data_IF_481866900788
#
_entry.id   IF_481866900788
#
_cell.length_a   1.000
_cell.length_b   1.000
_cell.length_c   1.000
_cell.angle_alpha   90.00
_cell.angle_beta   90.00
_cell.angle_gamma   90.00
#
_symmetry.space_group_name_H-M   'P 1'
#
loop_
_entity.id
_entity.type
_entity.pdbx_description
1 polymer ?
#
# COMPACT_ATOMS: atom_id res chain seq x y z
N UNK A 1 -21.50 19.53 8.43
CA UNK A 1 -22.06 17.49 7.94
C UNK A 1 -20.59 16.73 8.12
N UNK A 2 -20.44 16.42 9.22
CA UNK A 2 -19.25 15.22 9.75
C UNK A 2 -19.73 13.91 9.02
N UNK A 3 -21.30 13.31 8.82
CA UNK A 3 -21.00 12.23 8.26
C UNK A 3 -20.41 11.77 6.88
N UNK A 4 -20.28 12.37 5.96
CA UNK A 4 -19.91 12.07 4.40
C UNK A 4 -18.51 11.95 4.56
N UNK A 5 -17.77 12.83 5.55
CA UNK A 5 -16.40 12.91 6.12
C UNK A 5 -15.65 11.25 6.45
N UNK A 6 -16.55 10.85 7.31
CA UNK A 6 -16.48 9.42 7.93
C UNK A 6 -16.64 8.15 6.39
N UNK A 7 -17.38 8.50 5.91
CA UNK A 7 -18.09 7.06 4.92
C UNK A 7 -17.06 7.60 3.63
N UNK A 8 -16.08 8.56 3.47
CA UNK A 8 -15.09 8.66 2.46
C UNK A 8 -13.85 8.20 2.99
N UNK A 9 -13.33 8.36 4.54
CA UNK A 9 -12.18 7.81 5.46
C UNK A 9 -12.13 6.10 5.62
N UNK A 10 -13.60 5.33 5.28
CA UNK A 10 -14.00 3.89 5.55
C UNK A 10 -13.94 3.51 4.07
N UNK A 11 -14.29 4.20 3.01
CA UNK A 11 -14.22 3.67 1.61
C UNK A 11 -12.39 3.72 1.23
N UNK A 12 -12.04 4.68 1.81
CA UNK A 12 -10.49 4.79 1.55
C UNK A 12 -9.58 3.31 2.40
N UNK A 13 -9.79 3.32 3.79
CA UNK A 13 -9.27 2.19 4.82
C UNK A 13 -9.92 0.84 3.78
N UNK A 14 -11.10 0.72 3.32
CA UNK A 14 -11.19 -0.53 2.57
C UNK A 14 -10.46 -0.84 1.00
N UNK A 15 -10.21 0.41 0.32
CA UNK A 15 -9.59 0.44 -0.91
C UNK A 15 -8.12 0.04 -0.82
N UNK A 16 -7.48 0.64 0.35
CA UNK A 16 -6.04 0.43 1.01
C UNK A 16 -5.63 -1.12 1.60
N UNK A 17 -6.60 -1.77 2.17
CA UNK A 17 -7.10 -2.73 2.60
C UNK A 17 -7.03 -4.20 1.63
N UNK A 18 -8.02 -3.25 0.63
CA UNK A 18 -8.27 -4.06 -0.57
C UNK A 18 -6.90 -3.98 -1.37
N UNK A 19 -6.25 -2.77 -1.66
CA UNK A 19 -4.69 -2.95 -2.55
C UNK A 19 -4.16 -4.00 -1.74
N UNK A 20 -3.37 -3.67 -0.42
CA UNK A 20 -2.60 -4.52 0.44
C UNK A 20 -3.17 -6.20 0.52
N UNK A 21 -4.29 -6.58 0.49
CA UNK A 21 -4.92 -7.23 0.53
C UNK A 21 -4.69 -8.20 -0.52
N UNK A 22 -5.01 -7.32 -1.83
CA UNK A 22 -4.83 -8.28 -2.79
C UNK A 22 -2.97 -8.70 -3.58
N UNK A 23 -2.50 -7.66 -2.88
CA UNK A 23 -1.13 -7.44 -2.83
C UNK A 23 -0.68 -8.91 -2.40
N UNK A 24 -0.38 -8.38 -1.31
CA UNK A 24 -0.46 -9.85 0.31
C UNK A 24 -0.81 -11.05 -0.61
N UNK A 25 -2.13 -11.44 -1.43
CA UNK A 25 -2.81 -12.90 -2.03
C UNK A 25 -2.24 -12.88 -3.20
N UNK A 26 -2.00 -11.66 -3.76
CA UNK A 26 -0.98 -12.39 -5.15
C UNK A 26 0.24 -12.73 -4.63
N UNK A 27 1.15 -12.74 -3.81
CA UNK A 27 2.27 -12.47 -3.25
C UNK A 27 2.48 -14.28 -2.37
N UNK A 28 1.18 -14.49 -1.85
CA UNK A 28 1.36 -15.65 -1.05
C UNK A 28 0.20 -16.41 -1.97
N UNK A 29 -0.45 -16.53 -2.64
CA UNK A 29 -0.43 -17.40 -4.16
C UNK A 29 0.44 -17.69 -5.05
N UNK A 30 0.93 -16.92 -5.57
CA UNK A 30 2.44 -17.17 -6.28
C UNK A 30 3.53 -17.88 -5.31
N UNK A 31 3.56 -17.43 -4.03
CA UNK A 31 4.71 -18.54 -3.13
C UNK A 31 4.24 -19.48 -2.72
N UNK A 32 2.51 -19.94 -2.79
CA UNK A 32 2.25 -21.66 -2.75
C UNK A 32 1.98 -22.26 -4.22
N UNK A 33 1.97 -21.35 -4.68
CA UNK A 33 2.10 -22.26 -6.55
C UNK A 33 3.44 -22.58 -7.08
N UNK A 34 4.47 -21.80 -6.24
CA UNK A 34 6.00 -22.30 -6.62
C UNK A 34 5.89 -23.60 -6.59
N UNK A 35 5.53 -24.25 -5.55
CA UNK A 35 5.71 -25.58 -5.08
C UNK A 35 4.74 -26.67 -5.85
N UNK A 36 4.04 -26.42 -6.75
CA UNK A 36 3.32 -27.30 -7.93
C UNK A 36 3.26 -26.78 -9.10
N UNK A 37 4.16 -27.06 -10.21
CA UNK A 37 4.40 -27.68 -10.87
C UNK A 37 5.28 -26.24 -12.43
N UNK A 38 5.99 -26.77 -12.94
CA UNK A 38 7.17 -25.95 -13.71
C UNK A 38 6.49 -25.54 -14.87
N UNK A 39 5.56 -25.94 -15.73
CA UNK A 39 5.53 -26.11 -17.58
C UNK A 39 4.04 -25.13 -17.45
N UNK A 40 4.33 -23.77 -17.61
CA UNK A 40 3.25 -23.04 -17.74
C UNK A 40 4.00 -21.61 -18.05
N UNK A 41 3.98 -21.27 -19.32
CA UNK A 41 5.17 -20.09 -19.77
C UNK A 41 4.14 -18.62 -19.32
N UNK A 42 3.04 -18.52 -19.67
CA UNK A 42 1.77 -17.17 -19.17
C UNK A 42 1.60 -16.53 -17.83
N UNK A 43 2.13 -17.89 -16.76
CA UNK A 43 1.90 -17.36 -15.28
C UNK A 43 3.50 -16.49 -14.89
N UNK A 44 4.55 -16.75 -15.14
CA UNK A 44 5.49 -16.20 -15.52
C UNK A 44 5.37 -14.56 -15.68
N UNK A 45 5.10 -14.66 -16.86
CA UNK A 45 4.48 -12.99 -17.38
C UNK A 45 3.86 -12.61 -15.86
N UNK A 46 2.66 -12.83 -15.36
CA UNK A 46 2.06 -12.00 -15.01
C UNK A 46 3.28 -11.60 -13.33
N UNK A 47 3.69 -12.71 -12.97
CA UNK A 47 4.33 -12.46 -11.69
C UNK A 47 5.27 -11.00 -12.07
N UNK A 48 6.34 -11.47 -13.22
CA UNK A 48 7.02 -10.34 -13.49
C UNK A 48 6.56 -9.19 -13.78
N UNK A 49 5.05 -9.11 -14.72
CA UNK A 49 4.46 -7.85 -14.42
C UNK A 49 4.43 -7.22 -13.23
N UNK A 50 3.79 -7.89 -12.06
CA UNK A 50 3.55 -7.18 -10.61
C UNK A 50 4.85 -7.07 -10.20
N UNK A 51 5.96 -7.53 -10.23
CA UNK A 51 6.72 -7.60 -9.76
C UNK A 51 7.21 -6.08 -10.32
N UNK A 52 7.41 -6.07 -11.68
CA UNK A 52 8.65 -5.01 -12.16
C UNK A 52 7.23 -3.78 -12.04
N UNK A 53 6.12 -3.71 -11.70
CA UNK A 53 5.16 -2.24 -11.36
C UNK A 53 5.66 -2.47 -9.73
N UNK A 54 5.70 -3.23 -8.65
CA UNK A 54 6.40 -2.78 -7.84
C UNK A 54 7.67 -2.35 -7.71
N UNK A 55 8.37 -2.60 -8.19
CA UNK A 55 10.33 -2.28 -8.45
C UNK A 55 10.09 -0.56 -9.04
N UNK A 56 8.95 -0.48 -10.18
CA UNK A 56 8.95 0.95 -10.44
C UNK A 56 8.64 1.51 -9.55
N UNK A 57 7.52 1.55 -8.60
CA UNK A 57 6.97 2.37 -7.97
C UNK A 57 7.82 2.17 -6.51
N UNK A 58 8.84 1.46 -6.36
CA UNK A 58 9.72 1.71 -5.22
C UNK A 58 10.61 2.52 -5.96
N UNK A 59 11.41 2.87 -7.09
CA UNK A 59 12.46 3.08 -7.85
C UNK A 59 12.10 5.05 -7.67
N UNK A 60 10.35 5.22 -8.37
CA UNK A 60 10.42 6.58 -8.82
C UNK A 60 9.81 7.13 -7.24
N UNK A 61 9.38 6.38 -6.10
CA UNK A 61 9.47 6.98 -4.72
C UNK A 61 11.09 7.16 -4.29
N UNK A 62 11.97 6.19 -4.41
CA UNK A 62 13.44 6.46 -3.92
C UNK A 62 13.73 7.53 -4.66
N UNK A 63 13.99 7.72 -6.65
CA UNK A 63 13.86 8.92 -7.18
C UNK A 63 13.85 9.94 -6.26
N UNK A 64 12.23 9.96 -6.57
CA UNK A 64 11.48 11.34 -6.17
C UNK A 64 11.73 12.22 -4.74
N UNK A 65 12.49 11.04 -3.62
CA UNK A 65 12.57 11.68 -2.46
C UNK A 65 14.63 11.75 -2.68
N UNK A 66 15.45 11.19 -3.50
CA UNK A 66 16.50 11.66 -3.82
C UNK A 66 17.08 12.81 -4.60
N UNK A 67 16.14 13.21 -5.26
CA UNK A 67 15.83 14.22 -5.90
C UNK A 67 15.69 15.54 -5.61
N UNK A 68 14.67 15.63 -4.25
CA UNK A 68 14.26 16.47 -3.38
C UNK A 68 15.61 16.72 -2.46
N UNK A 69 15.90 15.69 -1.99
CA UNK A 69 17.24 15.47 -1.45
C UNK A 69 18.69 16.73 -1.49
N UNK A 70 18.74 16.44 -2.68
CA UNK A 70 19.99 16.88 -3.99
C UNK A 70 19.55 18.51 -4.11
N UNK A 71 18.17 18.59 -4.70
CA UNK A 71 17.55 20.26 -5.16
C UNK A 71 17.56 20.97 -3.79
N UNK A 72 17.63 20.70 -2.73
CA UNK A 72 17.06 21.11 -1.43
C UNK A 72 15.88 21.87 -1.20
N UNK A 73 15.03 21.92 -0.29
CA UNK A 73 13.71 22.52 -0.08
C UNK A 73 13.97 24.04 0.34
N UNK A 74 13.21 24.42 -0.08
CA UNK A 74 12.78 25.70 0.83
C UNK A 74 12.17 25.54 2.13
N UNK A 75 12.50 26.59 3.00
CA UNK A 75 11.98 26.36 4.68
C UNK A 75 10.40 26.87 4.88
N UNK A 76 9.65 25.84 4.82
CA UNK A 76 8.34 26.54 5.06
C UNK A 76 7.84 27.72 6.05
N UNK A 77 7.56 28.55 5.71
CA UNK A 77 7.10 29.52 6.50
C UNK A 77 5.89 29.74 8.23
N UNK A 78 7.19 29.19 8.91
CA UNK A 78 6.53 28.90 10.66
C UNK A 78 6.53 29.48 11.61
N UNK A 79 5.96 29.85 12.25
CA UNK A 79 6.10 30.31 13.06
C UNK A 79 5.82 29.76 14.78
N UNK A 80 7.43 29.48 15.23
CA UNK A 80 7.18 28.46 16.29
C UNK A 80 7.01 29.32 17.75
N UNK A 81 6.39 28.70 18.73
CA UNK A 81 6.25 29.34 20.01
C UNK A 81 7.80 29.21 20.56
N UNK A 82 8.27 30.52 21.40
CA UNK A 82 9.61 30.20 21.88
C UNK A 82 9.52 28.71 22.93
N UNK A 83 10.68 28.37 22.76
CA UNK A 83 11.27 27.20 23.88
C UNK A 83 10.48 25.71 23.05
N UNK A 84 9.71 25.72 21.59
CA UNK A 84 9.41 24.42 20.95
C UNK A 84 10.79 24.11 20.83
N UNK A 85 11.87 24.22 19.95
CA UNK A 85 12.65 23.79 19.47
C UNK A 85 13.75 23.36 20.66
N UNK A 86 13.75 23.73 21.91
CA UNK A 86 14.48 23.42 22.42
C UNK A 86 13.70 21.65 23.30
N UNK A 87 12.78 21.59 22.98
CA UNK A 87 11.93 20.47 23.80
C UNK A 87 11.28 19.26 22.70
N UNK A 88 12.16 20.10 21.24
CA UNK A 88 12.06 19.31 20.06
C UNK A 88 13.35 18.37 20.44
N UNK A 89 14.57 19.03 20.22
CA UNK A 89 15.61 18.56 20.52
C UNK A 89 16.01 17.14 21.55
N UNK A 90 15.42 17.57 22.93
CA UNK A 90 15.53 17.11 23.61
C UNK A 90 14.66 15.64 23.84
N UNK A 91 13.43 15.29 22.81
CA UNK A 91 13.28 14.27 22.63
C UNK A 91 13.29 13.76 21.19
N UNK A 92 14.19 12.58 21.07
CA UNK A 92 14.80 11.65 19.82
C UNK A 92 15.15 13.43 18.68
N UNK A 93 16.35 12.81 18.59
CA UNK A 93 16.90 13.22 17.51
C UNK A 93 16.48 12.31 16.17
N UNK A 94 15.75 12.93 15.02
CA UNK A 94 15.01 12.08 14.24
C UNK A 94 16.27 10.69 13.70
N UNK A 95 16.17 9.58 13.97
CA UNK A 95 17.53 9.00 13.44
C UNK A 95 17.58 8.78 12.10
N UNK A 96 18.44 8.93 11.51
CA UNK A 96 18.43 8.66 10.28
C UNK A 96 18.34 7.46 9.92
N UNK A 97 17.72 6.36 10.43
CA UNK A 97 17.53 4.66 10.36
C UNK A 97 16.56 5.07 9.98
N UNK A 98 15.49 5.99 10.63
CA UNK A 98 13.71 5.97 10.37
C UNK A 98 13.56 6.64 9.38
N UNK A 99 14.31 7.86 9.01
CA UNK A 99 14.09 8.59 7.48
C UNK A 99 14.87 7.75 6.21
N UNK A 100 15.45 6.70 6.53
CA UNK A 100 16.20 5.87 5.62
C UNK A 100 15.06 4.63 5.18
N UNK A 101 14.84 4.10 6.74
CA UNK A 101 13.32 3.50 6.40
C UNK A 101 12.03 3.72 6.08
N UNK A 102 11.98 5.04 5.88
CA UNK A 102 10.40 5.68 5.11
C UNK A 102 11.05 6.43 3.98
N UNK A 103 12.37 6.10 3.44
CA UNK A 103 12.58 7.07 2.19
C UNK A 103 11.79 6.95 0.96
N UNK A 104 11.35 5.77 0.37
CA UNK A 104 10.62 5.32 -0.55
C UNK A 104 9.06 5.88 -0.15
N UNK A 105 8.11 5.66 1.24
CA UNK A 105 7.15 6.02 0.97
C UNK A 105 6.65 7.73 1.41
N UNK A 106 7.68 7.95 2.09
CA UNK A 106 7.94 9.56 1.78
C UNK A 106 7.99 10.54 0.21
N UNK A 107 9.17 9.73 -0.64
CA UNK A 107 8.85 9.93 -1.83
C UNK A 107 7.93 9.82 -3.02
N UNK A 108 6.92 8.63 -2.54
CA UNK A 108 6.06 8.48 -3.02
C UNK A 108 5.06 9.77 -3.15
N UNK A 109 4.76 9.91 -2.02
CA UNK A 109 4.01 10.79 -1.11
C UNK A 109 4.68 12.39 -1.62
N UNK A 110 5.55 13.06 -2.07
CA UNK A 110 6.16 14.03 -2.71
C UNK A 110 5.91 14.00 -4.19
N UNK A 111 6.23 12.69 -4.59
CA UNK A 111 6.00 12.52 -6.15
C UNK A 111 4.22 12.70 -6.39
N UNK A 112 3.31 12.01 -5.65
CA UNK A 112 2.35 12.37 -5.74
C UNK A 112 1.45 13.93 -5.40
N UNK A 113 2.06 14.82 -4.27
CA UNK A 113 2.32 16.29 -4.07
C UNK A 113 2.53 16.86 -5.35
N UNK A 114 3.71 16.87 -6.01
CA UNK A 114 4.05 17.32 -7.23
C UNK A 114 3.31 17.40 -8.72
N UNK A 115 2.92 16.04 -8.51
CA UNK A 115 1.93 15.83 -9.45
C UNK A 115 -0.04 16.34 -9.43
N UNK A 116 0.02 16.81 -8.14
CA UNK A 116 -1.18 17.49 -7.90
C UNK A 116 -0.66 19.02 -8.21
N UNK A 117 -0.06 19.29 -8.62
CA UNK A 117 1.16 20.78 -8.79
C UNK A 117 1.00 21.43 -7.36
N UNK A 118 1.62 20.72 -6.15
CA UNK A 118 1.87 21.19 -5.28
C UNK A 118 3.39 21.50 -4.94
N UNK A 119 3.37 22.17 -3.74
CA UNK A 119 4.82 23.27 -3.34
C UNK A 119 4.98 22.19 -2.42
N UNK A 120 6.64 22.00 -1.84
CA UNK A 120 7.02 20.74 -1.09
C UNK A 120 7.80 22.35 -0.69
N UNK A 121 7.79 22.26 1.25
CA UNK A 121 8.78 22.55 1.90
C UNK A 121 9.22 22.06 2.42
N UNK A 122 10.45 22.28 3.35
CA UNK A 122 11.07 21.38 5.04
C UNK A 122 10.39 22.43 6.29
N UNK A 123 9.95 21.39 7.23
CA UNK A 123 10.15 22.44 8.03
C UNK A 123 11.45 21.52 9.03
N UNK A 124 12.16 22.44 9.08
CA UNK A 124 13.69 22.17 9.78
C UNK A 124 13.42 20.96 11.07
N UNK A 125 12.88 21.53 11.81
CA UNK A 125 13.13 21.21 13.58
C UNK A 125 12.67 19.90 13.38
N UNK A 126 11.55 19.45 12.60
CA UNK A 126 11.02 18.13 12.69
C UNK A 126 11.47 17.05 11.84
N UNK A 127 11.94 17.77 10.68
CA UNK A 127 12.90 17.29 9.45
C UNK A 127 11.91 16.65 8.45
N UNK A 128 10.08 17.49 8.43
CA UNK A 128 9.21 16.79 7.68
C UNK A 128 8.97 18.07 6.48
N UNK A 129 9.10 17.42 5.11
CA UNK A 129 8.41 17.72 4.39
C UNK A 129 6.84 18.09 3.69
N UNK A 130 6.68 19.00 3.89
CA UNK A 130 5.20 19.67 3.59
C UNK A 130 4.82 19.43 2.65
N UNK A 131 4.01 19.14 2.02
CA UNK A 131 3.46 19.14 0.56
C UNK A 131 1.87 19.78 0.36
N UNK A 132 2.06 20.98 0.34
CA UNK A 132 0.64 22.21 -0.34
C UNK A 132 0.23 21.74 -1.25
N UNK A 133 -0.95 21.66 -1.95
CA UNK A 133 -2.27 21.16 -2.83
C UNK A 133 -2.50 19.89 -3.50
N UNK A 134 -2.63 19.17 -2.12
CA UNK A 134 -2.50 17.43 -2.59
C UNK A 134 -4.14 17.06 -2.29
N UNK A 135 -4.53 16.63 -3.38
CA UNK A 135 -6.09 17.00 -3.61
C UNK A 135 -6.86 15.80 -2.91
N UNK A 136 -6.76 15.38 -1.53
CA UNK A 136 -7.26 14.02 -0.92
C UNK A 136 -8.65 14.54 -0.34
N UNK A 137 -9.61 13.70 -0.76
CA UNK A 137 -10.90 14.03 -0.61
C UNK A 137 -11.08 13.87 0.56
N UNK A 138 -11.92 14.39 1.21
CA UNK A 138 -12.24 13.90 2.85
C UNK A 138 -11.18 14.69 4.13
N UNK A 139 -9.89 14.22 3.50
CA UNK A 139 -8.48 14.02 4.30
C UNK A 139 -8.27 15.57 4.86
N UNK A 140 -8.21 16.13 6.06
CA UNK A 140 -7.15 17.57 6.49
C UNK A 140 -5.79 17.53 6.35
N UNK A 141 -5.51 16.62 6.52
CA UNK A 141 -4.03 16.47 5.89
C UNK A 141 -3.74 14.41 6.04
N UNK A 142 -2.26 14.25 5.78
CA UNK A 142 -2.44 13.00 6.18
C UNK A 142 -0.62 12.70 6.41
N UNK A 143 0.06 11.97 7.11
CA UNK A 143 1.36 11.69 7.08
C UNK A 143 1.59 10.65 6.50
N UNK A 144 3.07 10.73 5.36
CA UNK A 144 3.59 9.52 5.18
C UNK A 144 4.93 9.54 5.00
N UNK A 145 5.30 9.05 6.02
CA UNK A 145 6.98 9.23 6.15
C UNK A 145 7.52 10.29 6.79
N UNK A 146 8.13 10.93 6.38
CA UNK A 146 8.42 12.43 6.36
C UNK A 146 7.64 13.51 6.01
N UNK A 147 6.84 12.99 5.06
CA UNK A 147 5.39 13.64 4.50
C UNK A 147 4.25 14.16 4.86
N UNK A 148 4.10 15.18 5.14
CA UNK A 148 3.16 15.91 5.73
C UNK A 148 2.06 16.43 4.68
N UNK A 149 1.28 15.64 4.32
CA UNK A 149 0.70 16.53 3.10
C UNK A 149 -0.78 17.17 3.44
N UNK A 150 -1.05 18.08 2.89
CA UNK A 150 -2.37 18.75 3.48
C UNK A 150 -2.96 19.55 1.88
N UNK A 151 -4.29 19.51 2.15
CA UNK A 151 -4.75 20.44 1.18
C UNK A 151 -4.55 22.42 1.32
N UNK A 152 -4.91 22.28 -0.29
CA UNK A 152 -4.64 23.74 -0.46
C UNK A 152 -4.77 24.89 0.12
N UNK A 153 -6.22 24.77 1.05
CA UNK A 153 -6.46 26.15 2.06
C UNK A 153 -5.88 25.63 3.62
N UNK A 154 -5.22 24.87 4.53
CA UNK A 154 -4.70 24.90 5.11
C UNK A 154 -3.07 25.20 5.61
N UNK A 155 -2.51 24.81 4.26
CA UNK A 155 -1.34 25.14 4.17
C UNK A 155 -0.88 26.88 2.79
N UNK A 156 -1.70 26.74 1.83
CA UNK A 156 -1.49 28.19 0.91
C UNK A 156 -1.91 29.41 1.95
N UNK A 157 -1.21 29.61 2.14
CA UNK A 157 -1.29 31.07 2.62
C UNK A 157 -2.65 31.94 3.83
N UNK A 158 -2.96 31.17 4.51
CA UNK A 158 -4.14 31.69 5.34
C UNK A 158 -4.55 30.79 6.35
N UNK A 159 -3.80 29.96 6.88
CA UNK A 159 -4.17 29.00 8.45
C UNK A 159 -3.99 30.55 9.34
N UNK A 160 -4.56 31.04 10.17
CA UNK A 160 -4.56 32.34 10.75
C UNK A 160 -3.70 31.84 12.17
N UNK A 161 -3.13 30.33 12.07
CA UNK A 161 -2.21 30.06 13.51
C UNK A 161 -1.08 28.95 12.66
N UNK A 162 -0.10 29.55 12.39
CA UNK A 162 1.04 28.78 11.79
C UNK A 162 1.65 28.17 12.96
N UNK A 163 1.24 28.61 14.65
CA UNK A 163 1.57 27.60 15.55
C UNK A 163 0.64 26.40 15.36
N UNK A 164 -0.39 26.32 14.77
CA UNK A 164 -1.15 25.25 14.93
C UNK A 164 -0.62 24.30 13.60
N UNK A 165 -0.12 24.65 12.56
CA UNK A 165 0.53 24.02 11.40
C UNK A 165 1.89 23.08 12.18
N UNK A 166 2.52 24.07 12.88
CA UNK A 166 3.51 23.85 13.78
C UNK A 166 3.62 22.54 14.64
N UNK A 167 2.17 22.77 15.59
CA UNK A 167 1.74 21.39 16.46
C UNK A 167 1.52 20.61 16.04
N UNK A 168 0.71 20.17 14.81
CA UNK A 168 0.06 19.21 13.80
C UNK A 168 1.35 18.36 13.41
N UNK A 169 2.32 19.39 12.66
CA UNK A 169 3.76 18.32 12.38
C UNK A 169 4.30 17.99 13.37
N UNK A 170 4.22 18.44 14.78
CA UNK A 170 5.10 17.98 15.47
C UNK A 170 4.37 16.67 16.04
N UNK A 171 3.16 16.61 16.68
CA UNK A 171 2.36 15.51 16.27
C UNK A 171 2.70 14.81 15.14
N UNK A 172 2.42 14.99 13.76
CA UNK A 172 2.73 13.76 12.69
C UNK A 172 4.03 13.34 12.95
N UNK A 173 4.90 14.18 13.57
CA UNK A 173 6.62 13.76 13.06
C UNK A 173 6.88 12.55 13.83
N UNK A 174 5.78 12.08 14.94
CA UNK A 174 5.54 11.22 16.02
C UNK A 174 5.19 9.55 15.09
N UNK A 175 4.67 9.93 14.30
CA UNK A 175 4.10 8.90 13.20
C UNK A 175 5.11 7.88 12.49
N UNK A 176 6.22 9.49 12.33
CA UNK A 176 7.70 8.63 11.62
C UNK A 176 8.15 7.11 11.90
N UNK A 177 8.50 6.99 13.75
CA UNK A 177 8.85 5.90 13.75
C UNK A 177 8.01 4.77 13.48
N UNK A 178 6.87 4.34 13.83
CA UNK A 178 5.83 3.93 13.32
C UNK A 178 5.39 3.72 11.93
N UNK A 179 5.72 4.59 11.16
CA UNK A 179 5.74 4.28 10.02
C UNK A 179 7.40 3.61 9.15
N UNK A 180 9.05 3.81 9.73
CA UNK A 180 9.65 3.28 10.08
C UNK A 180 9.82 1.84 10.47
N UNK A 181 8.99 1.51 11.32
CA UNK A 181 8.98 0.11 11.86
C UNK A 181 7.55 -0.71 11.10
N UNK A 182 6.87 -0.31 10.24
CA UNK A 182 5.84 -1.22 9.46
C UNK A 182 6.71 -1.05 8.38
N UNK A 183 7.45 -0.12 7.99
CA UNK A 183 8.21 -0.30 6.57
C UNK A 183 9.23 -1.59 6.68
N UNK A 184 10.12 -1.46 7.91
CA UNK A 184 11.19 -2.64 7.80
C UNK A 184 10.49 -3.93 7.66
N UNK A 185 9.49 -4.02 8.61
CA UNK A 185 8.41 -5.31 8.95
C UNK A 185 7.92 -5.67 7.87
N UNK A 186 7.27 -4.85 7.07
CA UNK A 186 6.52 -5.47 6.43
C UNK A 186 6.50 -4.55 4.72
N UNK A 187 7.16 -3.97 4.71
CA UNK A 187 7.32 -3.02 3.34
C UNK A 187 6.52 -1.60 3.41
N UNK A 188 6.93 -0.37 2.28
CA UNK A 188 6.05 0.36 2.51
C UNK A 188 4.82 0.85 2.48
N UNK A 189 3.69 0.03 2.42
CA UNK A 189 2.54 -0.31 2.38
C UNK A 189 2.07 -0.91 3.97
N UNK A 190 3.09 -1.58 4.83
CA UNK A 190 2.49 -2.22 6.17
C UNK A 190 1.79 -1.38 7.21
N UNK A 191 2.37 -0.20 7.50
CA UNK A 191 2.04 0.80 8.03
C UNK A 191 0.58 0.93 7.80
N UNK A 192 0.38 1.91 6.69
CA UNK A 192 -1.15 2.61 6.13
C UNK A 192 -2.21 1.25 6.37
N UNK A 193 -1.80 -0.34 6.23
CA UNK A 193 -2.70 -1.55 6.25
C UNK A 193 -2.96 -1.28 7.59
N UNK A 194 -1.78 -1.23 8.95
CA UNK A 194 -2.34 -1.42 10.18
C UNK A 194 -2.88 -0.03 11.02
N UNK A 195 -2.53 0.88 10.58
CA UNK A 195 -3.31 1.92 10.68
C UNK A 195 -4.83 1.53 10.16
N UNK A 196 -5.20 1.57 9.13
CA UNK A 196 -6.28 1.88 8.32
C UNK A 196 -7.26 0.67 9.43
N UNK A 197 -6.45 -0.85 9.52
CA UNK A 197 -7.15 -1.17 10.28
C UNK A 197 -7.84 -1.32 11.96
N UNK A 198 -6.55 -0.17 12.71
CA UNK A 198 -6.77 -0.05 13.84
C UNK A 198 -7.70 1.61 13.93
N UNK A 199 -7.64 2.08 12.61
CA UNK A 199 -8.88 3.51 12.84
C UNK A 199 -10.87 3.01 12.09
N UNK A 200 -10.64 1.92 11.40
CA UNK A 200 -11.57 1.00 11.82
C UNK A 200 -12.60 1.05 13.00
N UNK A 201 -11.37 0.44 13.52
CA UNK A 201 -12.18 -0.45 15.17
C UNK A 201 -12.19 0.78 15.98
N UNK A 202 -10.82 1.66 15.96
CA UNK A 202 -10.68 2.81 17.15
C UNK A 202 -10.35 3.76 16.03
N UNK A 203 -11.36 4.87 15.92
CA UNK A 203 -11.35 6.04 15.30
C UNK A 203 -10.48 6.98 16.10
N UNK A 204 -10.21 7.87 15.51
CA UNK A 204 -9.45 9.36 15.80
C UNK A 204 -8.65 9.08 17.12
N UNK A 205 -8.92 9.71 18.44
CA UNK A 205 -8.07 9.61 19.65
C UNK A 205 -8.22 8.09 19.99
N UNK A 206 -9.14 7.29 19.38
CA UNK A 206 -9.00 6.03 20.36
C UNK A 206 -7.70 4.98 19.20
N UNK A 207 -7.61 5.48 18.37
CA UNK A 207 -6.52 4.38 17.63
C UNK A 207 -5.20 4.40 18.37
N UNK A 208 -4.83 3.47 18.76
CA UNK A 208 -3.43 3.07 19.27
C UNK A 208 -2.38 3.53 18.71
N UNK A 209 -2.43 3.86 17.58
CA UNK A 209 -1.47 4.80 16.95
C UNK A 209 -1.37 6.47 17.17
N UNK A 210 -2.81 6.67 17.15
CA UNK A 210 -2.67 8.24 18.05
C UNK A 210 -2.42 8.53 19.08
N UNK A 211 -2.55 7.56 19.77
CA UNK A 211 -2.24 7.51 21.55
C UNK A 211 -0.98 7.50 21.32
N UNK A 212 -0.17 6.93 20.95
CA UNK A 212 1.34 6.53 21.32
C UNK A 212 1.97 7.92 20.42
N UNK A 213 1.22 8.42 19.26
CA UNK A 213 1.49 9.93 18.91
C UNK A 213 1.47 10.67 19.68
N UNK A 214 0.78 11.08 20.79
CA UNK A 214 0.52 11.69 21.61
C UNK A 214 -0.97 12.73 21.70
N UNK A 215 -2.16 12.48 22.52
CA UNK A 215 -3.19 12.84 21.83
C UNK A 215 -3.02 14.54 21.97
N UNK A 216 -2.35 14.55 23.53
CA UNK A 216 -2.12 16.76 23.21
C UNK A 216 -1.80 16.80 22.36
N UNK A 217 -0.45 16.64 21.67
CA UNK A 217 -0.09 17.08 20.66
C UNK A 217 -0.81 17.08 19.54
N UNK A 218 -1.63 16.40 19.38
CA UNK A 218 -2.71 16.11 17.49
C UNK A 218 -4.06 16.62 18.44
N UNK A 219 -3.77 17.81 19.00
CA UNK A 219 -5.42 18.60 19.38
C UNK A 219 -6.48 17.48 19.65
N UNK A 220 -6.19 16.10 20.43
CA UNK A 220 -6.98 15.43 20.65
C UNK A 220 -7.84 15.35 22.02
N UNK A 221 -8.76 14.95 22.26
CA UNK A 221 -9.70 14.83 23.54
C UNK A 221 -9.00 13.61 24.51
N UNK A 222 -7.99 13.80 25.14
CA UNK A 222 -7.12 12.90 25.86
C UNK A 222 -8.15 11.91 26.99
N UNK A 223 -9.13 12.01 27.03
CA UNK A 223 -10.26 11.64 27.69
C UNK A 223 -11.16 10.36 26.87
N UNK A 224 -10.74 10.66 25.83
CA UNK A 224 -11.40 9.54 24.41
C UNK A 224 -10.79 8.10 25.64
N UNK A 225 -12.03 7.44 25.04
CA UNK A 225 -11.98 5.72 25.85
C UNK A 225 -11.43 5.20 24.60
N UNK A 226 -10.28 4.14 25.26
CA UNK A 226 -9.37 3.14 24.21
C UNK A 226 -10.16 2.36 23.78
N UNK A 227 -11.54 1.90 23.94
CA UNK A 227 -12.93 0.63 23.85
C UNK A 227 -12.72 1.07 22.25
N UNK A 228 -13.01 -0.58 21.16
CA UNK A 228 -13.30 -0.35 19.99
C UNK A 228 -14.67 0.50 19.73
N UNK A 229 -14.91 0.70 18.46
CA UNK A 229 -16.20 0.89 17.88
C UNK A 229 -16.57 0.09 16.88
N UNK A 230 -17.82 -0.62 17.36
CA UNK A 230 -18.14 -1.62 16.21
C UNK A 230 -20.12 -1.01 16.20
N UNK A 231 -19.81 -0.34 14.62
CA UNK A 231 -20.75 0.74 14.31
C UNK A 231 -21.13 -0.26 12.88
N UNK A 232 -22.47 0.35 12.17
CA UNK A 232 -22.60 -0.61 11.13
C UNK A 232 -21.75 -0.43 9.95
N UNK A 233 -21.27 0.37 9.75
CA UNK A 233 -19.90 0.64 8.69
C UNK A 233 -18.93 -0.13 8.78
N UNK A 234 -18.50 -0.55 10.39
CA UNK A 234 -17.53 -1.73 10.45
C UNK A 234 -18.05 -3.44 10.65
N UNK A 235 -18.90 -3.32 10.66
CA UNK A 235 -20.53 -4.80 10.52
C UNK A 235 -20.05 -4.52 9.05
N UNK A 236 -20.82 -3.77 8.25
CA UNK A 236 -20.61 -3.71 6.86
C UNK A 236 -19.26 -4.20 6.33
N UNK A 237 -18.02 -3.16 6.71
CA UNK A 237 -16.31 -4.00 6.11
C UNK A 237 -16.59 -5.51 6.26
N UNK A 238 -17.06 -5.61 7.46
CA UNK A 238 -16.49 -6.91 8.01
C UNK A 238 -17.36 -8.23 7.35
N UNK A 239 -18.56 -8.11 7.12
CA UNK A 239 -19.17 -9.04 6.15
C UNK A 239 -18.64 -8.46 4.86
N UNK A 240 -18.60 -7.78 4.08
CA UNK A 240 -18.35 -7.73 2.54
C UNK A 240 -16.73 -8.25 2.63
N UNK A 241 -16.10 -7.83 3.90
CA UNK A 241 -14.81 -9.03 3.45
C UNK A 241 -14.92 -10.16 3.87
N UNK A 242 -15.85 -10.62 4.47
CA UNK A 242 -15.89 -11.88 4.53
C UNK A 242 -16.62 -12.77 3.14
N UNK A 243 -17.63 -12.15 3.00
CA UNK A 243 -18.27 -12.72 1.93
C UNK A 243 -17.34 -12.56 0.23
N UNK A 244 -16.09 -11.52 0.27
CA UNK A 244 -15.45 -11.58 -0.62
C UNK A 244 -14.13 -12.51 -0.74
N UNK A 245 -13.81 -12.88 0.38
CA UNK A 245 -13.16 -13.92 0.84
C UNK A 245 -13.64 -15.33 0.45
N UNK A 246 -14.64 -16.00 0.46
CA UNK A 246 -15.72 -16.72 0.32
C UNK A 246 -15.93 -17.00 -0.99
N UNK A 247 -16.13 -15.91 -1.92
CA UNK A 247 -16.02 -15.52 -3.41
C UNK A 247 -14.89 -16.08 -3.85
N UNK A 248 -13.80 -15.31 -3.41
CA UNK A 248 -12.31 -16.24 -3.83
C UNK A 248 -12.08 -17.43 -3.43
N UNK A 249 -12.48 -18.05 -2.38
CA UNK A 249 -12.41 -19.40 -1.85
C UNK A 249 -13.01 -20.19 -3.34
N UNK A 250 -14.24 -19.87 -2.70
CA UNK A 250 -15.25 -20.74 -3.86
C UNK A 250 -14.59 -20.78 -5.25
N UNK A 251 -14.35 -19.33 -6.29
CA UNK A 251 -13.98 -19.59 -7.46
C UNK A 251 -12.46 -20.32 -7.40
N UNK A 252 -11.82 -20.18 -6.46
CA UNK A 252 -10.35 -21.34 -6.49
C UNK A 252 -10.61 -22.72 -6.40
N UNK A 253 -11.92 -23.17 -5.44
CA UNK A 253 -12.05 -24.32 -5.81
C UNK A 253 -12.43 -24.86 -7.08
N UNK A 254 -13.68 -24.02 -8.25
CA UNK A 254 -14.01 -24.58 -8.92
C UNK A 254 -12.84 -24.15 -10.19
N UNK A 255 -12.05 -23.33 -10.42
CA UNK A 255 -11.06 -23.60 -10.83
C UNK A 255 -9.87 -25.08 -10.52
N UNK A 256 -9.93 -25.16 -9.88
CA UNK A 256 -9.41 -26.41 -9.40
C UNK A 256 -10.09 -27.70 -9.43
N UNK A 257 -11.47 -27.57 -9.76
CA UNK A 257 -12.39 -28.90 -10.43
C UNK A 257 -12.05 -29.13 -11.72
N UNK A 258 -12.20 -27.65 -12.56
CA UNK A 258 -11.93 -27.56 -13.88
C UNK A 258 -10.74 -28.65 -14.03
N UNK A 259 -9.49 -27.99 -13.75
CA UNK A 259 -8.44 -28.39 -14.01
C UNK A 259 -8.23 -29.82 -13.73
N UNK A 260 -8.52 -30.40 -12.56
CA UNK A 260 -8.76 -31.84 -12.38
C UNK A 260 -9.33 -32.88 -13.58
N UNK A 261 -11.03 -32.56 -14.02
CA UNK A 261 -11.43 -33.16 -14.68
C UNK A 261 -10.62 -32.88 -16.05
N UNK A 262 -10.54 -31.94 -16.84
CA UNK A 262 -9.49 -32.26 -18.17
C UNK A 262 -8.40 -32.79 -18.05
N UNK A 263 -7.62 -33.20 -17.35
CA UNK A 263 -6.90 -34.65 -16.84
C UNK A 263 -7.23 -36.00 -17.06
N UNK A 264 -8.36 -35.89 -16.74
CA UNK A 264 -8.93 -37.43 -16.58
C UNK A 264 -9.47 -38.03 -18.22
N UNK A 265 -9.78 -36.60 -19.05
CA UNK A 265 -10.42 -36.95 -20.16
C UNK A 265 -8.91 -37.49 -21.06
N UNK A 266 -8.10 -36.95 -21.08
CA UNK A 266 -6.55 -36.77 -21.72
C UNK A 266 -6.40 -38.53 -22.10
N UNK A 267 -6.58 -38.98 -20.68
CA UNK A 267 -5.51 -39.97 -20.59
C UNK A 267 -6.69 -41.19 -20.80
N UNK A 268 -7.50 -41.20 -20.65
CA UNK A 268 -9.04 -41.92 -20.98
C UNK A 268 -9.61 -42.27 -22.58
N UNK A 269 -8.69 -41.57 -23.62
CA UNK A 269 -8.97 -41.44 -24.90
C UNK A 269 -7.74 -42.91 -25.64
N UNK A 270 -7.76 -43.95 -25.56
CA UNK A 270 -7.15 -45.38 -25.89
C UNK A 270 -7.55 -45.42 -27.34
N UNK A 271 -8.33 -44.44 -28.35
CA UNK A 271 -8.33 -44.67 -29.52
C UNK A 271 -8.28 -45.09 -30.84
N UNK A 272 -7.35 -43.48 -30.72
CA UNK A 272 -6.95 -43.06 -31.82
C UNK A 272 -5.63 -43.27 -32.18
N UNK A 273 -4.52 -43.09 -31.45
CA UNK A 273 -3.04 -43.78 -31.87
C UNK A 273 -2.09 -44.82 -31.89
N UNK A 274 -3.32 -45.85 -32.49
CA UNK A 274 -3.34 -47.13 -33.31
C UNK A 274 -3.78 -46.73 -34.48
N UNK A 275 -4.34 -46.62 -34.86
CA UNK A 275 -4.97 -45.97 -36.03
C UNK A 275 -3.62 -45.55 -37.40
N UNK A 276 -2.87 -44.57 -36.91
CA UNK A 276 -1.37 -43.95 -37.47
C UNK A 276 -0.58 -44.41 -37.56
N UNK A 277 -0.03 -45.46 -36.94
CA UNK A 277 0.96 -46.63 -36.68
C UNK A 277 0.60 -47.75 -37.82
N UNK A 278 -0.20 -47.65 -38.62
CA UNK A 278 -1.07 -48.99 -39.59
C UNK A 278 -0.92 -48.53 -41.12
N UNK A 279 -0.48 -46.96 -41.26
CA UNK A 279 -0.40 -46.52 -42.29
C UNK A 279 0.66 -46.24 -42.76
N UNK A 280 1.93 -45.99 -42.16
CA UNK A 280 3.25 -45.96 -42.45
C UNK A 280 3.89 -47.96 -43.20
N UNK A 281 3.57 -48.57 -42.66
CA UNK A 281 3.68 -50.16 -43.37
C UNK A 281 3.32 -50.14 -44.73
N UNK A 282 2.56 -49.23 -45.12
CA UNK A 282 1.94 -49.92 -46.64
C UNK A 282 2.68 -49.21 -47.83
N UNK A 283 3.92 -48.51 -47.41
CA UNK A 283 4.14 -47.59 -48.46
C UNK A 283 5.78 -48.21 -48.87
N UNK A 284 6.06 -49.88 -48.34
CA UNK A 284 7.32 -50.68 -49.20
C UNK A 284 7.14 -51.30 -49.21
N UNK A 285 6.13 -51.52 -49.86
CA UNK A 285 5.95 -52.71 -51.09
C UNK A 285 5.84 -52.67 -52.40
N UNK A 286 6.02 -51.05 -53.11
CA UNK A 286 6.27 -50.62 -54.34
C UNK A 286 7.31 -50.85 -55.41
N UNK A 287 8.31 -51.26 -55.08
CA UNK A 287 9.65 -51.36 -55.67
C UNK A 287 10.50 -52.17 -55.80
N UNK A 288 9.25 -53.23 -56.15
CA UNK A 288 10.53 -54.37 -56.51
C UNK A 288 9.51 -54.62 -57.72
N UNK A 289 9.60 -54.94 -58.62
CA UNK A 289 9.81 -55.10 -60.41
C UNK A 289 9.65 -53.95 -61.95
N UNK A 290 11.17 -54.06 -61.31
CA UNK A 290 11.23 -53.41 -63.22
C UNK A 290 12.79 -53.43 -63.30
N UNK A 291 13.40 -54.30 -63.28
CA UNK A 291 14.31 -54.92 -64.24
C UNK A 291 14.81 -56.19 -64.51
N UNK A 292 14.94 -56.79 -65.73
CA UNK A 292 15.52 -57.89 -66.13
C UNK A 292 14.40 -58.31 -66.83
#
# INVERSE_FOLDING_TARGET
>A
MPGRQRFLSNVRTLAWIGVGGLLGVGLMVYRRRRGERSDMPDRHRIGHATFAAALAVVVAGAGTRTYVAIRGTERCPVTLPRGTVDRIQDRRVVSSAESVATWVPTGIAMGDAYLAGGEICLIRPYRMYVGVHAKYPGLKYVTIGDAFLSRKGLAAAQTPNRVQLAANTAHESRHRAQWAVGTVLGGPLAFPVVYSVADLFFPGARNPFERLAGLKQGNYNPYSSAEPVLRLPQIGTLVLSAVTLELMHHFGRLARRRRRGGQVDRRGAPGLAVVEARIDHRRDTRAVNDCG
#
